data_IF_087451785520
#
_entry.id   IF_087451785520
#
_cell.length_a   1.000
_cell.length_b   1.000
_cell.length_c   1.000
_cell.angle_alpha   90.00
_cell.angle_beta   90.00
_cell.angle_gamma   90.00
#
_symmetry.space_group_name_H-M   'P 1'
#
loop_
_entity.id
_entity.type
_entity.pdbx_description
1 polymer ?
#
# COMPACT_ATOMS: atom_id res chain seq x y z
N UNK A 1 2.10 -6.01 7.43
CA UNK A 1 1.84 -4.07 7.18
C UNK A 1 0.73 -3.53 6.59
N UNK A 2 0.58 -2.24 6.83
CA UNK A 2 -0.78 -1.42 6.10
C UNK A 2 -0.16 -1.41 4.54
N UNK A 3 -1.25 -1.01 3.90
CA UNK A 3 -1.08 -0.93 2.61
C UNK A 3 -2.35 -0.12 2.23
N UNK A 4 -1.64 0.80 1.14
CA UNK A 4 -2.70 2.12 0.93
C UNK A 4 -3.82 2.17 0.05
N UNK A 5 -4.17 0.76 -0.67
CA UNK A 5 -5.40 0.59 -1.49
C UNK A 5 -5.83 -0.98 -0.62
N UNK A 6 -5.41 -2.06 -0.32
CA UNK A 6 -5.66 -3.16 0.27
C UNK A 6 -6.52 -3.23 1.96
N UNK A 7 -5.80 -1.85 2.06
CA UNK A 7 -5.51 -2.10 3.98
C UNK A 7 -4.42 -2.54 4.26
N UNK A 8 -4.10 -3.93 3.98
CA UNK A 8 -3.39 -4.27 4.63
C UNK A 8 -2.54 -5.27 3.46
N UNK A 9 -1.30 -5.74 3.89
CA UNK A 9 -0.26 -6.14 2.97
C UNK A 9 -0.72 -8.36 3.22
N UNK A 10 0.16 -8.73 2.52
CA UNK A 10 0.45 -10.34 3.06
C UNK A 10 -0.93 -10.89 2.64
N UNK A 11 -0.66 -12.44 3.33
CA UNK A 11 -1.96 -13.39 3.00
C UNK A 11 -2.30 -13.84 2.14
N UNK A 12 -3.74 -13.55 1.41
CA UNK A 12 -4.33 -13.54 0.34
C UNK A 12 -3.74 -12.44 -0.56
N UNK A 13 -3.27 -11.60 -0.37
CA UNK A 13 -3.02 -10.22 -1.22
C UNK A 13 -1.55 -10.57 -1.81
N UNK A 14 -0.21 -11.82 -1.35
CA UNK A 14 0.34 -12.61 -1.79
C UNK A 14 -0.14 -13.51 -3.65
N UNK A 15 -1.40 -14.18 -3.17
CA UNK A 15 -1.67 -14.91 -4.23
C UNK A 15 -2.02 -14.22 -5.36
N UNK A 16 -3.35 -13.44 -4.41
CA UNK A 16 -4.03 -12.45 -6.03
C UNK A 16 -3.10 -11.73 -6.27
N UNK A 17 -2.85 -10.73 -6.15
CA UNK A 17 -2.54 -8.86 -6.96
C UNK A 17 -0.73 -9.42 -6.87
N UNK A 18 0.06 -9.92 -6.22
CA UNK A 18 0.93 -10.06 -5.69
C UNK A 18 1.69 -11.13 -7.11
N UNK A 19 0.75 -12.01 -7.55
CA UNK A 19 0.93 -12.77 -8.75
C UNK A 19 -0.31 -12.99 -10.23
N UNK A 20 -0.69 -11.50 -10.26
CA UNK A 20 -1.96 -11.17 -10.91
C UNK A 20 -1.44 -10.97 -12.40
N UNK A 21 -1.98 -11.18 -13.44
CA UNK A 21 -1.70 -10.59 -14.66
C UNK A 21 -2.42 -9.45 -15.31
N UNK A 22 -1.83 -8.82 -16.18
CA UNK A 22 -2.20 -7.30 -16.52
C UNK A 22 -3.85 -6.85 -16.37
N UNK A 23 -4.13 -7.99 -16.83
CA UNK A 23 -5.52 -6.84 -16.92
C UNK A 23 -5.92 -6.89 -15.55
N UNK A 24 -5.86 -7.88 -14.71
CA UNK A 24 -6.39 -7.84 -13.34
C UNK A 24 -5.54 -6.36 -12.07
N UNK A 25 -4.06 -6.22 -12.87
CA UNK A 25 -3.77 -5.06 -12.21
C UNK A 25 -4.55 -3.90 -12.98
N UNK A 26 -4.02 -3.98 -14.06
CA UNK A 26 -5.32 -2.58 -14.83
C UNK A 26 -6.62 -2.62 -14.27
N UNK A 27 -7.08 -3.30 -13.83
CA UNK A 27 -8.90 -3.05 -13.50
C UNK A 27 -8.09 -2.65 -11.89
N UNK A 28 -8.04 -3.27 -11.40
CA UNK A 28 -7.54 -3.23 -9.63
C UNK A 28 -7.18 -1.66 -9.32
N UNK A 29 -6.03 -1.55 -10.26
CA UNK A 29 -5.33 -0.14 -9.83
C UNK A 29 -5.77 0.79 -11.25
N UNK A 30 -6.83 1.11 -11.81
CA UNK A 30 -7.48 2.04 -12.40
C UNK A 30 -8.03 3.19 -11.32
N UNK A 31 -7.78 4.67 -11.89
CA UNK A 31 -8.63 5.71 -11.12
C UNK A 31 -9.85 4.93 -10.62
N UNK A 32 -10.41 5.14 -11.29
CA UNK A 32 -12.38 4.56 -11.15
C UNK A 32 -12.04 3.77 -9.80
N UNK A 33 -11.26 2.59 -9.73
CA UNK A 33 -11.60 1.55 -9.15
C UNK A 33 -11.04 2.29 -7.47
N UNK A 34 -9.81 2.45 -7.68
CA UNK A 34 -9.42 3.29 -6.61
C UNK A 34 -9.78 4.53 -6.16
N UNK A 35 -10.39 5.22 -6.71
CA UNK A 35 -11.33 6.33 -6.14
C UNK A 35 -12.58 5.68 -5.32
N UNK A 36 -12.67 4.47 -4.97
CA UNK A 36 -14.27 3.57 -4.57
C UNK A 36 -13.73 4.04 -3.47
N UNK A 37 -14.94 4.22 -2.31
CA UNK A 37 -15.01 4.21 -1.11
C UNK A 37 -14.58 3.00 -0.20
N UNK A 38 -13.95 3.21 0.65
CA UNK A 38 -13.34 2.11 1.51
C UNK A 38 -11.90 1.82 0.88
N UNK A 39 -11.29 2.16 -0.61
CA UNK A 39 -10.05 1.82 -0.97
C UNK A 39 -8.92 2.65 -0.44
N UNK A 40 -8.41 2.50 1.11
CA UNK A 40 -8.16 3.55 1.87
C UNK A 40 -7.32 2.27 2.89
N UNK A 41 -5.91 3.05 3.49
CA UNK A 41 -5.09 2.56 4.06
C UNK A 41 -6.07 1.90 5.42
N UNK A 42 -5.41 0.67 5.62
CA UNK A 42 -6.38 -0.06 6.82
C UNK A 42 -7.32 -0.32 7.37
N UNK A 43 -8.12 -0.43 5.95
CA UNK A 43 -9.57 -0.43 6.05
C UNK A 43 -9.49 -1.77 5.33
N UNK A 44 -10.33 -2.67 5.88
CA UNK A 44 -10.79 -3.76 5.31
C UNK A 44 -12.27 -3.73 5.28
N UNK A 45 -12.97 -3.86 6.46
CA UNK A 45 -14.47 -3.76 6.07
C UNK A 45 -14.80 -2.52 5.08
N UNK A 46 -15.88 -3.66 4.10
CA UNK A 46 -15.97 -2.37 2.87
C UNK A 46 -15.33 -2.07 2.39
N UNK A 47 -14.12 -2.68 2.36
CA UNK A 47 -12.87 -2.02 0.92
C UNK A 47 -13.40 -2.98 -0.30
N UNK A 48 -13.22 -2.75 -1.77
CA UNK A 48 -13.48 -3.20 -2.73
C UNK A 48 -12.64 -3.92 -3.36
N UNK A 49 -11.26 -3.20 -2.76
CA UNK A 49 -10.22 -4.01 -3.42
C UNK A 49 -9.70 -5.05 -2.26
N UNK A 50 -9.95 -4.99 -1.25
CA UNK A 50 -9.60 -6.29 -0.18
C UNK A 50 -10.66 -7.41 -0.74
N UNK A 51 -12.39 -7.20 -1.26
CA UNK A 51 -13.17 -8.18 -1.23
C UNK A 51 -12.55 -8.85 -3.33
N UNK A 52 -12.03 -8.09 -3.97
CA UNK A 52 -11.06 -8.73 -5.01
C UNK A 52 -10.08 -9.70 -4.49
N UNK A 53 -9.37 -9.24 -3.75
CA UNK A 53 -8.11 -10.36 -2.81
C UNK A 53 -8.74 -11.20 -2.21
N UNK A 54 -9.88 -11.20 -1.92
CA UNK A 54 -10.43 -12.67 -0.91
C UNK A 54 -11.18 -13.09 -2.38
N UNK A 55 -12.02 -12.70 -3.27
CA UNK A 55 -12.45 -13.54 -4.26
C UNK A 55 -11.58 -14.17 -5.26
N UNK A 56 -9.99 -13.84 -5.34
CA UNK A 56 -9.15 -14.26 -6.39
C UNK A 56 -8.43 -15.50 -5.61
N UNK A 57 -8.26 -15.30 -4.44
CA UNK A 57 -7.47 -16.60 -3.15
C UNK A 57 -8.53 -17.59 -3.51
N UNK A 58 -10.10 -17.46 -3.44
CA UNK A 58 -11.07 -18.26 -2.98
C UNK A 58 -11.02 -19.33 -4.26
N UNK A 59 -10.94 -18.44 -5.66
CA UNK A 59 -11.07 -18.83 -7.27
C UNK A 59 -9.65 -19.84 -7.50
N UNK A 60 -8.41 -19.67 -6.41
CA UNK A 60 -7.23 -19.76 -6.70
C UNK A 60 -6.89 -21.15 -5.73
N UNK A 61 -8.22 -21.62 -4.66
CA UNK A 61 -8.15 -22.71 -3.75
C UNK A 61 -7.32 -22.25 -2.80
N UNK A 62 -6.59 -21.11 -2.70
CA UNK A 62 -5.11 -20.78 -1.29
C UNK A 62 -6.06 -22.07 0.21
N UNK A 63 -5.31 -22.56 0.42
CA UNK A 63 -5.47 -23.59 1.68
C UNK A 63 -5.28 -23.08 2.67
N UNK A 64 -3.65 -22.55 2.77
CA UNK A 64 -2.97 -22.12 3.94
C UNK A 64 -2.00 -20.90 3.84
N UNK A 65 -2.26 -20.60 4.66
CA UNK A 65 -1.23 -19.04 4.88
C UNK A 65 0.02 -19.11 5.98
N UNK A 66 0.88 -18.28 6.12
CA UNK A 66 1.90 -18.75 7.05
C UNK A 66 1.92 -16.78 6.65
N UNK A 67 1.83 -15.79 7.86
CA UNK A 67 2.09 -14.52 7.89
C UNK A 67 2.66 -14.35 9.06
N UNK A 68 3.92 -13.27 8.66
CA UNK A 68 4.45 -12.67 9.70
C UNK A 68 4.64 -11.16 10.15
N UNK A 69 4.75 -10.77 11.17
CA UNK A 69 4.68 -8.95 11.59
C UNK A 69 6.24 -8.85 11.88
N UNK A 70 7.00 -8.36 11.18
CA UNK A 70 8.34 -7.81 11.95
C UNK A 70 8.04 -6.60 12.60
N UNK A 71 9.15 -6.49 12.78
CA UNK A 71 9.74 -5.01 13.83
C UNK A 71 10.11 -3.92 12.43
N UNK A 72 11.09 -2.75 12.94
CA UNK A 72 11.97 -1.91 12.15
C UNK A 72 13.11 -2.11 11.70
N UNK A 73 13.79 -3.27 12.39
CA UNK A 73 14.75 -4.27 12.43
C UNK A 73 14.79 -5.39 11.50
N UNK A 74 13.13 -5.42 11.22
CA UNK A 74 13.47 -6.81 10.35
C UNK A 74 13.46 -8.18 11.15
N UNK A 75 13.04 -8.22 12.35
CA UNK A 75 13.00 -9.26 13.56
C UNK A 75 11.28 -9.42 13.35
N UNK A 76 11.05 -11.09 13.37
CA UNK A 76 9.62 -11.50 13.83
C UNK A 76 9.26 -11.27 14.67
N UNK A 77 8.23 -10.33 15.01
CA UNK A 77 7.82 -9.91 16.15
C UNK A 77 6.59 -10.68 16.83
N UNK A 78 5.80 -11.22 15.39
CA UNK A 78 4.39 -11.93 15.85
C UNK A 78 4.40 -13.16 14.42
N UNK A 79 3.71 -14.15 14.49
CA UNK A 79 3.52 -15.13 13.31
C UNK A 79 2.15 -15.63 13.23
N UNK A 80 1.52 -16.13 12.47
CA UNK A 80 -0.05 -16.59 12.34
C UNK A 80 0.00 -17.46 11.26
N UNK A 81 -0.33 -18.67 11.58
CA UNK A 81 -0.79 -19.99 10.21
C UNK A 81 -2.05 -20.20 10.48
N UNK A 82 -2.38 -20.79 9.31
CA UNK A 82 -3.38 -21.27 8.97
C UNK A 82 -4.52 -21.57 7.94
N UNK A 83 -5.81 -21.30 7.74
CA UNK A 83 -6.70 -20.77 6.75
C UNK A 83 -6.63 -19.54 6.72
N UNK A 84 -6.66 -19.03 5.45
CA UNK A 84 -6.53 -18.01 5.22
C UNK A 84 -6.85 -16.88 5.58
N UNK A 85 -7.71 -16.54 5.60
CA UNK A 85 -8.81 -15.59 5.78
C UNK A 85 -8.61 -15.43 7.39
N UNK A 86 -8.66 -16.19 8.55
CA UNK A 86 -9.02 -16.15 9.45
C UNK A 86 -7.60 -15.94 10.20
N UNK A 87 -6.15 -16.65 9.26
CA UNK A 87 -5.16 -16.42 9.77
C UNK A 87 -4.84 -14.70 9.67
N UNK A 88 -4.96 -14.28 8.15
CA UNK A 88 -4.93 -12.55 7.85
C UNK A 88 -5.72 -12.14 8.83
N UNK A 89 -6.74 -12.35 9.09
CA UNK A 89 -7.24 -11.50 10.23
C UNK A 89 -7.02 -11.32 11.40
N UNK A 90 -6.75 -12.19 11.99
CA UNK A 90 -5.56 -12.08 13.46
C UNK A 90 -4.18 -11.60 13.05
N UNK A 91 -3.72 -11.77 12.05
CA UNK A 91 -2.49 -11.39 11.39
C UNK A 91 -2.98 -9.57 11.72
N UNK A 92 -3.74 -9.16 10.91
CA UNK A 92 -4.63 -7.55 11.17
C UNK A 92 -4.44 -7.18 12.71
N UNK A 93 -5.20 -8.17 13.18
CA UNK A 93 -5.55 -7.54 14.79
C UNK A 93 -3.81 -7.01 15.32
N UNK A 94 -3.59 -7.88 15.15
CA UNK A 94 -1.75 -7.84 15.60
C UNK A 94 -0.76 -6.89 15.46
N UNK A 95 -0.97 -6.37 13.69
CA UNK A 95 -0.18 -5.47 13.09
C UNK A 95 -0.63 -4.25 13.24
N UNK A 96 -2.21 -3.99 13.37
CA UNK A 96 -3.05 -2.66 13.78
C UNK A 96 -2.06 -2.73 15.36
N UNK A 97 -2.21 -3.19 16.58
CA UNK A 97 -1.63 -2.76 18.10
C UNK A 97 -0.05 -2.70 17.70
N UNK A 98 0.40 -2.92 16.62
CA UNK A 98 2.18 -2.77 16.46
C UNK A 98 2.27 -1.08 15.50
N UNK A 99 1.71 -1.41 14.36
CA UNK A 99 2.13 -0.20 13.31
C UNK A 99 0.82 1.22 13.65
N UNK A 100 -0.21 1.25 14.52
CA UNK A 100 -0.98 2.06 14.22
C UNK A 100 -0.60 3.30 15.13
N UNK A 101 -0.81 4.31 14.31
CA UNK A 101 -0.52 5.43 15.39
C UNK A 101 -1.29 6.33 14.97
N UNK A 102 -2.11 7.14 16.24
CA UNK A 102 -3.33 8.17 16.22
C UNK A 102 -2.60 9.20 15.93
N UNK A 103 -3.32 10.30 14.68
CA UNK A 103 -2.83 11.30 14.65
C UNK A 103 -4.30 12.12 15.40
N UNK A 104 -3.76 13.19 16.23
CA UNK A 104 -5.18 13.82 16.96
C UNK A 104 -5.45 15.07 15.66
N UNK A 105 -4.68 15.84 15.38
CA UNK A 105 -4.61 16.81 14.00
C UNK A 105 -3.95 16.47 12.93
N UNK A 106 -4.25 17.41 11.65
CA UNK A 106 -3.96 17.31 10.57
C UNK A 106 -2.38 18.35 11.02
N UNK A 107 -1.44 17.83 10.50
CA UNK A 107 -0.07 18.79 10.50
C UNK A 107 0.06 19.73 9.10
N UNK A 108 0.61 21.00 9.20
CA UNK A 108 1.05 22.01 8.67
C UNK A 108 1.94 21.53 7.24
N UNK A 109 3.05 20.63 7.37
CA UNK A 109 4.39 19.80 7.08
C UNK A 109 4.29 18.63 7.26
N UNK A 110 4.76 17.64 6.83
CA UNK A 110 4.92 16.49 7.00
C UNK A 110 6.31 15.96 6.18
N UNK A 111 7.62 15.59 6.65
CA UNK A 111 9.06 14.93 6.56
C UNK A 111 8.77 13.80 6.89
N UNK A 112 9.25 12.96 5.77
CA UNK A 112 9.19 11.33 5.64
C UNK A 112 10.87 11.31 4.98
N UNK A 113 11.41 10.08 5.40
CA UNK A 113 12.18 9.68 4.68
C UNK A 113 12.12 7.85 3.75
N UNK A 114 12.52 7.79 3.07
CA UNK A 114 12.55 6.28 2.48
C UNK A 114 13.67 5.99 2.55
N UNK A 115 13.76 4.42 3.25
CA UNK A 115 14.84 3.60 3.17
C UNK A 115 14.89 2.92 2.38
N UNK A 116 16.12 2.47 1.73
CA UNK A 116 16.53 0.97 1.50
C UNK A 116 15.44 -0.50 1.60
N UNK A 117 14.88 -0.80 0.34
CA UNK A 117 15.29 -0.59 -1.15
C UNK A 117 14.25 0.07 -1.69
N UNK A 118 13.16 0.70 -0.73
CA UNK A 118 12.01 1.83 -1.67
C UNK A 118 12.57 2.82 -2.32
N UNK A 119 13.65 3.70 -1.64
CA UNK A 119 14.58 4.83 -1.91
C UNK A 119 15.58 4.60 -3.36
N UNK A 120 15.16 3.04 -3.67
CA UNK A 120 16.13 2.99 -5.35
C UNK A 120 15.90 3.63 -6.22
N UNK A 121 14.85 4.43 -6.20
CA UNK A 121 14.21 5.43 -7.60
C UNK A 121 12.73 5.66 -7.28
N UNK A 122 13.25 6.63 -8.16
CA UNK A 122 11.57 7.82 -7.63
C UNK A 122 9.83 7.19 -7.26
N UNK A 123 10.24 6.38 -8.63
CA UNK A 123 9.13 5.65 -8.31
C UNK A 123 8.27 4.57 -7.28
N UNK A 124 9.73 3.98 -6.95
CA UNK A 124 9.24 3.17 -5.85
C UNK A 124 9.18 4.66 -4.23
N UNK A 125 10.37 5.20 -3.69
CA UNK A 125 10.07 6.49 -3.38
C UNK A 125 8.71 7.21 -3.09
N UNK A 126 7.96 7.43 -4.45
CA UNK A 126 6.73 8.38 -4.42
C UNK A 126 5.63 7.30 -3.68
N UNK A 127 5.64 6.10 -3.63
CA UNK A 127 5.05 5.36 -2.92
C UNK A 127 4.35 6.26 -1.07
N UNK A 128 5.89 6.52 -0.89
CA UNK A 128 5.45 7.61 0.58
C UNK A 128 4.20 8.41 0.26
N UNK A 129 4.23 9.24 -0.77
CA UNK A 129 2.98 10.10 -0.89
C UNK A 129 1.62 9.39 -0.52
N UNK A 130 1.81 8.23 -1.22
CA UNK A 130 0.71 7.09 -1.50
C UNK A 130 0.10 6.88 0.08
N UNK A 131 1.08 6.40 0.78
CA UNK A 131 0.39 5.93 2.27
C UNK A 131 0.51 7.28 3.20
N UNK A 132 0.96 8.55 3.26
CA UNK A 132 0.41 9.45 3.75
C UNK A 132 -0.92 10.45 3.24
N UNK A 133 -1.47 10.29 2.09
CA UNK A 133 -2.72 10.74 1.52
C UNK A 133 -3.68 9.82 1.02
N UNK A 134 -3.88 8.65 1.17
CA UNK A 134 -4.35 8.18 1.26
C UNK A 134 -5.28 7.17 2.60
N UNK A 135 -4.70 8.01 3.09
CA UNK A 135 -5.18 7.98 5.24
C UNK A 135 -6.85 7.91 4.90
N UNK A 136 -7.28 6.99 5.93
CA UNK A 136 -8.86 6.77 6.15
C UNK A 136 -9.46 8.79 6.36
N UNK A 137 -8.60 9.38 7.18
CA UNK A 137 -8.94 10.73 7.47
C UNK A 137 -7.58 11.54 7.40
N UNK A 138 -7.57 12.67 6.50
CA UNK A 138 -6.10 13.74 6.34
C UNK A 138 -5.59 13.72 7.64
N UNK A 139 -3.92 13.83 7.37
CA UNK A 139 -2.94 13.62 8.41
C UNK A 139 -1.87 14.80 8.10
N UNK A 140 -2.39 15.70 6.67
CA UNK A 140 -1.94 16.82 6.51
C UNK A 140 -3.19 17.92 5.97
N UNK A 141 -2.97 19.00 6.33
CA UNK A 141 -3.89 20.24 6.11
C UNK A 141 -3.98 20.39 4.80
N UNK A 142 -5.09 20.96 4.07
CA UNK A 142 -5.12 21.24 2.75
C UNK A 142 -4.47 22.72 2.80
N UNK A 143 -3.70 22.37 1.40
CA UNK A 143 -2.67 23.49 1.22
C UNK A 143 -0.79 23.28 1.94
N UNK A 144 -1.27 22.16 2.67
CA UNK A 144 0.18 22.07 3.37
C UNK A 144 0.79 21.31 2.84
N UNK A 145 2.22 21.05 2.85
CA UNK A 145 3.55 20.41 2.55
C UNK A 145 3.85 19.00 3.28
N UNK A 146 3.84 18.09 1.98
CA UNK A 146 4.91 16.58 2.13
C UNK A 146 6.29 16.76 1.59
N UNK A 147 7.18 16.38 2.45
CA UNK A 147 8.50 16.37 1.98
C UNK A 147 9.49 14.73 2.06
N UNK A 148 9.53 14.22 1.03
CA UNK A 148 10.12 13.28 0.79
C UNK A 148 11.70 13.04 0.93
N UNK A 149 12.44 12.88 1.70
CA UNK A 149 13.35 12.62 1.19
C UNK A 149 14.05 11.28 0.66
N UNK A 150 14.58 10.88 -0.32
CA UNK A 150 15.28 9.51 -1.03
C UNK A 150 16.40 9.68 -1.89
N UNK A 151 17.30 8.47 -1.40
CA UNK A 151 18.68 8.46 -2.59
C UNK A 151 18.37 8.45 -4.10
N UNK A 152 17.44 7.86 -4.44
CA UNK A 152 17.10 7.77 -5.77
C UNK A 152 18.20 7.71 -6.85
N UNK A 153 19.35 6.59 -6.52
CA UNK A 153 20.67 5.86 -7.00
C UNK A 153 20.17 5.69 -8.49
N UNK A 154 18.70 4.67 -9.02
CA UNK A 154 18.96 4.36 -9.91
C UNK A 154 17.76 5.27 -10.91
N UNK A 155 17.71 7.03 -10.49
CA UNK A 155 16.67 7.72 -10.59
C UNK A 155 15.49 7.38 -11.09
N UNK A 156 14.29 7.86 -12.00
CA UNK A 156 12.84 7.71 -12.16
C UNK A 156 13.25 5.86 -11.97
N UNK A 157 13.48 4.92 -12.34
CA UNK A 157 13.86 3.74 -12.36
C UNK A 157 13.82 2.67 -14.29
N UNK A 158 14.21 1.69 -13.93
CA UNK A 158 14.23 1.41 -15.34
C UNK A 158 13.49 0.56 -15.88
N UNK A 159 12.26 -0.30 -15.36
CA UNK A 159 11.14 -0.82 -15.84
C UNK A 159 9.83 0.03 -16.67
N UNK A 160 9.32 -0.88 -17.50
CA UNK A 160 7.86 -0.29 -17.87
C UNK A 160 7.38 0.67 -17.17
N UNK A 161 6.27 0.11 -15.66
CA UNK A 161 5.91 1.15 -14.75
C UNK A 161 6.65 2.35 -14.53
N UNK A 162 8.03 1.84 -14.20
CA UNK A 162 8.58 3.43 -13.96
C UNK A 162 8.74 4.35 -14.88
N UNK A 163 9.20 3.97 -16.09
CA UNK A 163 9.00 4.85 -17.57
C UNK A 163 7.55 5.83 -17.79
N UNK A 164 6.67 4.04 -17.54
CA UNK A 164 5.16 4.88 -17.67
C UNK A 164 4.27 6.24 -16.45
N UNK A 165 5.12 5.64 -15.29
CA UNK A 165 4.69 6.80 -14.41
C UNK A 165 5.56 7.98 -14.54
N UNK A 166 6.79 8.17 -14.92
CA UNK A 166 7.56 9.48 -15.32
C UNK A 166 6.91 10.20 -16.52
N UNK A 167 6.40 9.27 -17.62
CA UNK A 167 5.73 10.05 -18.56
C UNK A 167 4.22 10.78 -18.23
N UNK A 168 3.39 10.42 -17.26
CA UNK A 168 2.63 10.34 -17.05
C UNK A 168 2.94 11.87 -16.18
N UNK A 169 3.97 12.39 -14.86
CA UNK A 169 4.23 13.16 -14.19
C UNK A 169 4.95 14.23 -15.24
N UNK A 170 5.64 13.89 -15.97
CA UNK A 170 5.61 14.77 -17.24
C UNK A 170 4.89 15.73 -17.78
N UNK A 171 3.63 14.83 -18.41
CA UNK A 171 2.64 15.24 -19.30
C UNK A 171 1.79 16.15 -18.40
N UNK A 172 1.53 15.84 -17.09
CA UNK A 172 0.50 16.61 -16.15
C UNK A 172 0.66 18.28 -15.64
N UNK A 173 0.79 18.95 -15.97
CA UNK A 173 0.95 20.39 -15.47
C UNK A 173 0.54 20.57 -13.71
N UNK A 174 -0.11 19.60 -13.80
CA UNK A 174 -1.27 19.96 -12.50
C UNK A 174 -2.05 18.99 -12.17
N UNK A 175 -2.15 18.57 -10.70
CA UNK A 175 -2.51 17.15 -9.91
C UNK A 175 -4.33 17.13 -10.15
N UNK A 176 -4.54 18.37 -10.35
CA UNK A 176 -5.77 18.40 -10.92
C UNK A 176 -6.56 17.84 -12.22
N UNK A 177 -5.42 18.06 -12.80
CA UNK A 177 -5.51 17.24 -14.58
C UNK A 177 -5.55 15.79 -14.47
#
# INVERSE_FOLDING_TARGET
AFHYYAGFSGGPKTLSIGMAGEETISFTHSPKFLDRPGVRLGVIKDNPFHRVIIEVACIAKLKFIVNVINDDLGHTVFATAGEPQLAFYKGIEHATLFYRVKVDEPADIIICGVGWPKDANLYQASRALTYITNTQRPIVKKGGLIMVSAQCEDGVGKGLGERRFYEAMVKEKDAAT
#
